data_IF_727802555894
#
_entry.id   IF_727802555894
#
_cell.length_a   1.000
_cell.length_b   1.000
_cell.length_c   1.000
_cell.angle_alpha   90.00
_cell.angle_beta   90.00
_cell.angle_gamma   90.00
#
_symmetry.space_group_name_H-M   'P 1'
#
loop_
_entity.id
_entity.type
_entity.pdbx_description
1 polymer ?
#
# COMPACT_ATOMS: atom_id res chain seq x y z
N UNK A 1 -6.23 9.80 -14.92
CA UNK A 1 -7.60 9.12 -14.60
C UNK A 1 -7.09 7.99 -13.74
N UNK A 2 -8.43 7.87 -12.86
CA UNK A 2 -8.71 6.57 -11.64
C UNK A 2 -9.03 5.35 -11.90
N UNK A 3 -8.76 4.26 -11.99
CA UNK A 3 -8.98 2.96 -12.22
C UNK A 3 -9.20 2.38 -11.03
N UNK A 4 -10.29 1.77 -10.76
CA UNK A 4 -11.32 0.79 -9.60
C UNK A 4 -10.70 -0.94 -10.17
N UNK A 5 -10.05 -1.13 -9.19
CA UNK A 5 -9.48 -2.78 -9.41
C UNK A 5 -10.50 -3.50 -7.91
N UNK A 6 -11.21 -3.99 -8.52
CA UNK A 6 -11.99 -5.05 -7.55
C UNK A 6 -11.52 -6.38 -6.82
N UNK A 7 -12.07 -7.03 -5.97
CA UNK A 7 -12.01 -8.63 -5.68
C UNK A 7 -10.51 -9.03 -5.74
N UNK A 8 -9.70 -7.99 -6.28
CA UNK A 8 -8.03 -8.80 -5.88
C UNK A 8 -6.95 -7.46 -4.87
N UNK A 9 -5.94 -8.32 -4.18
CA UNK A 9 -5.75 -7.43 -2.99
C UNK A 9 -4.08 -6.98 -3.84
N UNK A 10 -4.17 -5.63 -3.73
CA UNK A 10 -2.80 -4.84 -4.41
C UNK A 10 -1.51 -5.74 -4.40
N UNK A 11 -1.60 -6.26 -3.12
CA UNK A 11 0.22 -7.29 -3.17
C UNK A 11 0.55 -7.83 -4.54
N UNK A 12 -0.40 -8.73 -5.02
CA UNK A 12 -0.12 -9.74 -5.93
C UNK A 12 0.01 -8.51 -7.37
N UNK A 13 -0.14 -7.48 -7.18
CA UNK A 13 0.23 -6.09 -8.73
C UNK A 13 1.50 -5.22 -8.19
N UNK A 14 1.83 -5.97 -7.09
CA UNK A 14 2.70 -4.54 -6.38
C UNK A 14 3.67 -4.08 -7.52
N UNK A 15 4.22 -4.88 -8.28
CA UNK A 15 5.54 -4.89 -9.17
C UNK A 15 5.09 -4.14 -10.68
N UNK A 16 3.75 -4.72 -11.28
CA UNK A 16 2.98 -3.56 -12.23
C UNK A 16 2.96 -1.84 -11.89
N UNK A 17 3.50 -1.89 -11.08
CA UNK A 17 3.25 -0.24 -10.98
C UNK A 17 4.80 0.47 -10.78
N UNK A 18 5.05 1.81 -11.08
CA UNK A 18 6.23 2.83 -10.70
C UNK A 18 5.87 2.81 -9.24
N UNK A 19 4.94 3.23 -8.37
CA UNK A 19 4.72 3.98 -7.21
C UNK A 19 3.61 3.25 -6.00
N UNK A 20 3.80 2.84 -5.38
CA UNK A 20 2.91 2.06 -4.53
C UNK A 20 2.78 3.95 -3.11
N UNK A 21 1.31 3.68 -3.09
CA UNK A 21 1.14 4.92 -1.89
C UNK A 21 0.72 3.75 -0.84
N UNK A 22 1.23 3.93 0.42
CA UNK A 22 0.94 3.23 1.81
C UNK A 22 0.25 4.69 2.85
N UNK A 23 -1.16 4.87 3.12
CA UNK A 23 -1.39 5.60 4.17
C UNK A 23 -0.69 5.25 5.40
N UNK A 24 -0.14 6.16 6.10
CA UNK A 24 0.49 6.00 7.68
C UNK A 24 0.26 6.93 8.73
N UNK A 25 0.19 6.61 10.02
CA UNK A 25 -0.18 7.83 11.00
C UNK A 25 1.51 8.23 11.18
N UNK A 26 1.22 9.12 12.36
CA UNK A 26 2.43 9.86 12.58
C UNK A 26 2.79 8.93 13.63
N UNK A 27 2.69 7.91 14.32
CA UNK A 27 3.18 7.10 15.72
C UNK A 27 4.27 5.81 14.65
N UNK A 28 5.01 5.90 13.13
CA UNK A 28 5.54 4.92 12.46
C UNK A 28 5.53 3.64 12.87
N UNK A 29 4.15 3.18 13.00
CA UNK A 29 4.20 1.61 12.36
C UNK A 29 3.05 1.34 11.76
N UNK A 30 3.58 0.48 10.58
CA UNK A 30 2.32 0.26 9.74
C UNK A 30 1.34 -1.11 10.40
N UNK A 31 -0.13 -0.40 10.22
CA UNK A 31 -1.08 -1.40 11.37
C UNK A 31 -1.65 -2.50 10.35
N UNK A 32 -2.74 -2.37 9.72
CA UNK A 32 -3.66 -3.28 9.47
C UNK A 32 -4.07 -3.06 8.01
N UNK A 33 -4.76 -3.90 7.56
CA UNK A 33 -4.94 -3.96 6.11
C UNK A 33 -3.75 -3.84 5.33
N UNK A 34 -3.99 -3.54 3.78
CA UNK A 34 -2.40 -3.30 2.93
C UNK A 34 -0.95 -2.67 3.58
N UNK A 35 -1.37 -2.04 4.52
CA UNK A 35 -0.01 -1.73 5.39
C UNK A 35 0.65 -2.72 6.45
N UNK A 36 -0.49 -3.73 6.87
CA UNK A 36 0.33 -5.30 7.31
C UNK A 36 1.03 -6.06 6.02
N UNK A 37 0.27 -6.06 4.97
CA UNK A 37 1.21 -6.78 3.89
C UNK A 37 2.06 -5.53 3.21
N UNK A 38 2.55 -4.55 3.24
CA UNK A 38 3.61 -3.70 3.16
C UNK A 38 4.70 -4.19 4.34
N UNK A 39 4.70 -4.39 5.56
CA UNK A 39 5.20 -4.49 7.01
C UNK A 39 5.69 -6.08 6.29
N UNK A 40 4.84 -7.38 6.03
CA UNK A 40 4.76 -8.38 6.14
C UNK A 40 6.26 -8.76 4.98
N UNK A 41 5.98 -8.08 4.14
CA UNK A 41 6.87 -8.65 2.41
C UNK A 41 7.37 -7.64 2.23
N UNK A 42 7.76 -6.39 2.68
CA UNK A 42 8.48 -5.26 2.59
C UNK A 42 9.20 -4.56 3.64
N UNK A 43 10.27 -5.25 5.12
CA UNK A 43 10.21 -4.49 6.46
C UNK A 43 10.70 -3.64 6.23
N UNK A 44 11.41 -3.28 5.03
CA UNK A 44 12.57 -1.82 4.72
C UNK A 44 12.13 -0.63 4.40
N UNK A 45 10.30 -1.01 4.47
CA UNK A 45 9.66 0.45 4.15
C UNK A 45 9.29 0.74 4.88
N UNK A 46 8.72 -0.12 6.48
CA UNK A 46 8.77 0.03 8.03
C UNK A 46 9.68 0.85 8.73
N UNK A 47 11.31 0.10 7.81
CA UNK A 47 12.26 0.80 8.94
C UNK A 47 12.33 2.11 8.27
N UNK A 48 12.07 2.65 7.10
CA UNK A 48 12.38 4.01 6.92
C UNK A 48 11.22 4.87 7.61
N UNK A 49 9.82 4.49 7.98
CA UNK A 49 8.92 4.82 8.92
C UNK A 49 9.64 5.10 10.11
N UNK A 50 10.06 4.08 10.21
CA UNK A 50 10.64 4.14 12.02
C UNK A 50 11.67 5.51 11.98
N UNK A 51 12.50 5.87 11.07
CA UNK A 51 13.36 7.01 10.92
C UNK A 51 12.82 8.37 11.07
N UNK A 52 11.71 8.28 10.74
CA UNK A 52 11.16 9.64 10.83
C UNK A 52 10.29 10.28 12.31
N UNK A 53 10.55 11.05 12.19
CA UNK A 53 10.06 11.89 13.68
C UNK A 53 8.96 10.72 14.28
N UNK A 54 8.85 10.55 15.85
CA UNK A 54 7.57 9.55 16.20
C UNK A 54 6.58 10.73 16.95
N UNK A 55 5.31 10.54 16.39
CA UNK A 55 4.38 11.58 16.88
C UNK A 55 4.21 13.12 16.46
N UNK A 56 4.84 13.40 15.76
CA UNK A 56 5.16 14.41 15.05
C UNK A 56 3.92 15.08 14.06
N UNK A 57 2.82 15.81 14.83
CA UNK A 57 1.78 16.51 14.12
C UNK A 57 1.91 17.01 12.98
N UNK A 58 3.51 17.48 12.65
CA UNK A 58 3.94 18.51 11.93
C UNK A 58 3.84 17.12 10.35
N UNK A 59 4.19 16.39 10.29
CA UNK A 59 4.03 15.24 9.64
C UNK A 59 2.88 15.39 8.50
N UNK A 60 1.83 15.07 9.32
CA UNK A 60 0.19 14.94 8.64
C UNK A 60 0.17 15.89 7.23
N UNK A 61 -0.48 15.58 6.38
CA UNK A 61 -0.27 15.58 4.90
C UNK A 61 1.15 15.81 4.30
N UNK A 62 2.10 15.15 5.00
CA UNK A 62 3.37 14.97 4.00
C UNK A 62 3.40 14.01 3.99
N UNK A 63 4.79 13.78 3.10
CA UNK A 63 5.15 12.17 2.42
C UNK A 63 6.67 11.79 2.41
N UNK A 64 6.57 10.69 3.28
CA UNK A 64 8.31 10.26 3.00
C UNK A 64 8.35 9.11 1.46
N UNK A 65 9.82 9.15 0.82
CA UNK A 65 9.54 8.38 -0.36
C UNK A 65 10.57 7.48 -0.05
N UNK A 66 10.67 6.21 -0.01
CA UNK A 66 11.47 5.02 0.31
C UNK A 66 12.04 4.48 -0.99
N UNK A 67 13.26 4.63 -1.47
CA UNK A 67 13.60 4.04 -2.68
C UNK A 67 13.67 2.85 -2.87
N UNK A 68 13.04 2.06 -3.69
CA UNK A 68 13.12 1.11 -4.11
C UNK A 68 12.14 0.61 -5.32
N UNK A 69 12.23 0.00 -6.29
CA UNK A 69 11.12 -0.85 -6.96
C UNK A 69 10.38 -2.14 -6.76
N UNK A 70 8.83 -1.08 -6.83
CA UNK A 70 8.45 -0.22 -6.86
C UNK A 70 8.69 0.93 -6.06
N UNK A 71 8.74 2.22 -6.13
CA UNK A 71 8.79 3.36 -5.16
C UNK A 71 8.15 3.15 -4.23
N UNK A 72 7.80 3.30 -2.93
CA UNK A 72 6.75 3.77 -2.00
C UNK A 72 6.58 5.18 -1.52
N UNK A 73 5.31 5.68 -1.35
CA UNK A 73 5.52 6.92 -1.12
C UNK A 73 4.30 6.65 0.12
N UNK A 74 5.28 6.63 1.42
CA UNK A 74 4.41 6.98 2.85
C UNK A 74 3.49 8.32 2.91
N UNK A 75 2.51 8.42 2.51
CA UNK A 75 1.57 9.33 2.94
C UNK A 75 0.84 9.60 4.38
N UNK A 76 1.72 10.52 5.31
CA UNK A 76 1.11 10.40 6.81
C UNK A 76 -0.65 11.39 6.97
N UNK A 77 -1.70 10.03 7.27
CA UNK A 77 -2.93 10.49 7.08
C UNK A 77 -4.08 10.85 8.26
N UNK A 78 -3.13 10.04 9.22
CA UNK A 78 -3.77 10.54 10.86
C UNK A 78 -2.89 10.45 11.99
N UNK A 79 -3.65 11.53 12.78
CA UNK A 79 -2.65 11.69 14.27
C UNK A 79 -2.54 10.65 15.40
N UNK A 80 -3.64 9.99 15.24
CA UNK A 80 -4.29 8.93 16.90
C UNK A 80 -4.09 7.51 16.60
N UNK A 81 -3.95 7.30 17.23
CA UNK A 81 -4.50 5.17 17.57
C UNK A 81 -5.75 4.83 17.42
N UNK A 82 -6.00 3.75 16.86
CA UNK A 82 -7.57 3.72 16.82
C UNK A 82 -7.95 3.68 18.41
N UNK A 83 -9.01 4.59 18.45
CA UNK A 83 -9.88 4.82 19.45
C UNK A 83 -11.46 4.81 19.16
N UNK A 84 -11.69 3.60 18.70
CA UNK A 84 -13.17 3.32 18.39
C UNK A 84 -14.33 3.69 18.77
N UNK A 85 -14.14 4.15 19.96
CA UNK A 85 -14.82 4.70 21.21
C UNK A 85 -15.31 6.53 20.94
N UNK A 86 -14.05 6.67 20.57
CA UNK A 86 -13.88 8.83 20.94
C UNK A 86 -13.68 9.21 19.85
N UNK A 87 -13.22 8.56 18.27
CA UNK A 87 -13.26 8.86 17.04
C UNK A 87 -13.95 7.94 16.39
N UNK A 88 -15.16 7.66 15.09
CA UNK A 88 -15.31 6.59 14.74
C UNK A 88 -14.79 6.64 13.37
N UNK A 89 -14.32 8.16 12.76
CA UNK A 89 -13.81 8.00 11.63
C UNK A 89 -12.38 8.74 12.06
N UNK A 90 -11.36 8.33 12.12
CA UNK A 90 -9.90 8.98 12.00
C UNK A 90 -8.97 9.43 10.88
N UNK A 91 -9.60 8.82 9.72
CA UNK A 91 -8.77 9.46 8.56
C UNK A 91 -8.74 11.16 8.57
N UNK A 92 -7.94 11.58 8.36
CA UNK A 92 -7.78 13.08 8.47
C UNK A 92 -7.49 13.02 6.32
N UNK A 93 -8.42 13.36 6.19
CA UNK A 93 -9.01 14.18 4.31
C UNK A 93 -7.79 15.22 3.78
N UNK A 94 -7.85 16.44 4.12
CA UNK A 94 -7.16 17.52 4.36
C UNK A 94 -5.53 16.64 4.40
N UNK A 95 -5.52 16.18 5.45
CA UNK A 95 -4.01 15.34 5.22
C UNK A 95 -3.68 14.73 4.17
N UNK A 96 -4.58 13.90 4.03
CA UNK A 96 -4.26 12.82 2.55
C UNK A 96 -4.69 13.80 1.18
N UNK A 97 -5.59 14.43 1.10
CA UNK A 97 -5.38 15.48 -0.17
C UNK A 97 -3.61 16.05 -0.43
N UNK A 98 -3.55 16.79 0.74
CA UNK A 98 -1.86 17.71 0.52
C UNK A 98 -0.74 16.48 0.45
N UNK A 99 -0.95 14.80 0.99
CA UNK A 99 -0.22 14.25 1.15
C UNK A 99 -0.14 13.74 -0.28
N UNK A 100 -1.40 13.07 -0.89
CA UNK A 100 -1.85 12.84 -2.72
C UNK A 100 -1.04 14.33 -4.13
N UNK A 101 -1.50 15.49 -3.26
CA UNK A 101 -1.21 16.56 -4.18
C UNK A 101 0.32 16.62 -4.52
N UNK A 102 1.16 16.38 -3.40
CA UNK A 102 2.40 15.96 -2.96
C UNK A 102 3.49 15.40 -4.39
N UNK A 103 3.26 14.17 -3.90
CA UNK A 103 2.39 13.23 -4.66
C UNK A 103 2.28 13.15 -6.26
N UNK A 104 1.56 13.81 -6.82
CA UNK A 104 1.09 13.82 -8.20
C UNK A 104 2.31 15.21 -8.74
N UNK A 105 2.30 16.12 -7.41
CA UNK A 105 3.18 17.33 -8.41
C UNK A 105 4.48 17.04 -8.59
N UNK A 106 5.53 15.63 -7.78
CA UNK A 106 6.37 15.33 -8.21
C UNK A 106 7.15 14.30 -8.48
N UNK A 107 5.54 13.84 -9.06
CA UNK A 107 5.53 12.80 -10.13
C UNK A 107 4.87 12.42 -11.15
N UNK A 108 5.41 12.16 -12.28
CA UNK A 108 4.66 12.26 -13.94
C UNK A 108 4.42 11.49 -14.78
N UNK A 109 4.13 10.90 -15.40
CA UNK A 109 3.67 10.06 -15.98
C UNK A 109 3.73 8.39 -15.59
N UNK A 110 3.60 8.48 -14.44
CA UNK A 110 3.11 6.95 -13.24
C UNK A 110 2.24 6.46 -13.64
N UNK A 111 2.48 4.89 -13.20
CA UNK A 111 1.46 4.02 -13.01
C UNK A 111 1.46 4.22 -11.39
N UNK A 112 0.56 4.43 -10.63
CA UNK A 112 0.48 4.61 -9.09
C UNK A 112 -0.85 3.97 -8.41
N UNK A 113 -0.32 2.92 -7.92
CA UNK A 113 -1.59 2.25 -6.87
C UNK A 113 -1.29 2.44 -5.63
N UNK A 114 -3.03 1.78 -5.22
CA UNK A 114 -3.16 2.13 -3.88
C UNK A 114 -4.11 1.10 -3.18
N UNK A 115 -4.08 0.80 -2.23
CA UNK A 115 -5.70 0.56 -1.45
C UNK A 115 -6.50 1.89 -1.41
N UNK A 116 -7.97 1.64 -1.39
CA UNK A 116 -8.87 2.95 -0.05
C UNK A 116 -8.19 3.09 0.61
N UNK A 117 -7.07 4.26 0.87
CA UNK A 117 -6.23 4.81 2.16
C UNK A 117 -7.36 5.00 3.41
N UNK A 118 -7.13 4.14 4.35
CA UNK A 118 -7.82 4.86 5.32
C UNK A 118 -9.61 4.71 5.93
N UNK A 119 -9.81 3.52 4.56
CA UNK A 119 -11.25 3.52 4.37
C UNK A 119 -11.72 2.00 5.15
N UNK A 120 -10.69 1.17 5.43
CA UNK A 120 -10.72 0.12 6.17
C UNK A 120 -11.79 0.62 7.50
N UNK A 121 -12.64 -0.78 7.74
CA UNK A 121 -12.98 -0.61 9.44
C UNK A 121 -11.49 -0.60 10.75
N UNK A 122 -10.53 -0.89 10.21
CA UNK A 122 -9.57 -1.00 10.83
C UNK A 122 -8.40 -0.17 10.59
N UNK A 123 -8.60 1.21 9.65
CA UNK A 123 -7.44 1.73 9.29
C UNK A 123 -7.77 2.96 9.14
N UNK A 124 -8.89 3.61 9.78
CA UNK A 124 -8.82 5.09 9.72
C UNK A 124 -10.82 4.87 9.47
N UNK A 125 -11.47 4.16 9.25
CA UNK A 125 -13.04 4.06 9.00
C UNK A 125 -13.73 5.11 7.79
N UNK A 126 -13.01 5.69 7.04
CA UNK A 126 -13.20 6.56 6.04
C UNK A 126 -13.92 6.40 4.84
N UNK A 127 -14.61 7.48 4.55
CA UNK A 127 -15.68 6.48 3.06
C UNK A 127 -14.68 7.04 1.64
N UNK A 128 -15.17 5.87 1.52
CA UNK A 128 -14.89 5.40 -0.18
C UNK A 128 -14.75 6.52 -0.65
N UNK A 129 -16.16 7.12 -0.97
CA UNK A 129 -16.51 8.05 -2.80
C UNK A 129 -15.51 9.20 -1.83
N UNK A 130 -15.52 9.52 -0.80
CA UNK A 130 -14.80 11.11 -0.59
C UNK A 130 -13.61 10.98 -1.29
N UNK A 131 -12.92 9.94 -0.30
CA UNK A 131 -11.38 9.55 -1.31
C UNK A 131 -11.32 9.38 -2.29
N UNK A 132 -12.66 8.84 -3.87
CA UNK A 132 -12.46 8.62 -5.01
C UNK A 132 -12.32 9.78 -5.18
N UNK A 133 -13.22 11.20 -4.84
CA UNK A 133 -13.56 12.21 -5.02
C UNK A 133 -11.68 13.18 -4.85
N UNK A 134 -11.10 12.92 -3.73
CA UNK A 134 -10.04 13.60 -3.81
C UNK A 134 -8.67 12.78 -5.07
N UNK A 135 -8.92 11.70 -5.38
CA UNK A 135 -7.93 11.04 -6.49
C UNK A 135 -8.62 11.70 -7.67
N UNK A 136 -9.85 12.15 -8.34
CA UNK A 136 -10.37 12.50 -9.33
C UNK A 136 -9.75 14.06 -9.33
N UNK A 137 -9.77 14.61 -8.34
CA UNK A 137 -8.81 16.24 -8.46
C UNK A 137 -8.09 16.16 -8.79
N UNK A 138 -7.17 15.30 -8.11
CA UNK A 138 -5.64 15.07 -8.84
C UNK A 138 -4.96 15.70 -10.34
N UNK A 139 -4.27 15.84 -10.78
CA UNK A 139 -3.84 16.53 -12.39
C UNK A 139 -4.44 16.22 -13.44
N UNK A 140 -3.86 14.78 -13.43
CA UNK A 140 -4.63 13.82 -14.48
C UNK A 140 -3.18 13.67 -15.31
N UNK A 141 -2.21 13.70 -14.54
CA UNK A 141 -0.79 13.67 -15.50
C UNK A 141 -0.24 12.05 -14.99
N UNK A 142 -0.38 11.49 -13.93
CA UNK A 142 -0.33 9.97 -13.45
C UNK A 142 -1.58 8.99 -13.98
N UNK A 143 -1.35 8.15 -13.71
CA UNK A 143 -2.54 6.71 -13.98
C UNK A 143 -2.76 6.38 -12.21
N UNK A 144 -3.75 6.47 -11.77
CA UNK A 144 -4.16 5.71 -10.34
C UNK A 144 -4.86 4.59 -10.72
N UNK A 145 -4.61 3.27 -9.83
CA UNK A 145 -5.31 2.47 -9.28
C UNK A 145 -5.43 2.36 -8.25
N UNK A 146 -6.79 2.18 -7.65
CA UNK A 146 -7.14 1.87 -6.75
C UNK A 146 -7.59 0.56 -6.03
N UNK A 147 -7.10 0.15 -5.04
CA UNK A 147 -7.60 -1.24 -5.14
C UNK A 147 -8.70 -1.27 -4.04
N UNK A 148 -9.93 -1.36 -4.59
CA UNK A 148 -10.63 -1.94 -3.46
C UNK A 148 -11.34 -3.49 -3.00
N UNK A 149 -10.46 -4.01 -1.66
CA UNK A 149 -9.89 -4.74 -1.92
C UNK A 149 -10.59 -5.38 0.04
N UNK A 150 -11.21 -5.94 0.49
CA UNK A 150 -11.50 -6.49 2.06
C UNK A 150 -10.64 -7.95 2.67
N UNK A 151 -9.77 -7.24 2.79
CA UNK A 151 -8.91 -8.94 3.02
C UNK A 151 -9.73 -9.33 4.52
N UNK A 152 -9.71 -10.38 3.64
CA UNK A 152 -10.80 -11.46 5.37
C UNK A 152 -10.06 -12.15 5.76
N UNK A 153 -8.81 -12.73 5.23
CA UNK A 153 -7.73 -13.68 6.89
C UNK A 153 -6.24 -12.87 6.21
N UNK A 154 -5.52 -12.85 7.32
CA UNK A 154 -4.12 -13.20 7.13
C UNK A 154 -3.23 -13.97 7.32
N UNK A 155 -3.99 -14.71 8.10
CA UNK A 155 -3.68 -16.26 9.17
C UNK A 155 -3.31 -17.34 8.42
N UNK A 156 -3.17 -17.18 6.51
CA UNK A 156 -2.82 -18.55 5.67
C UNK A 156 -2.18 -18.34 4.62
N UNK A 157 -1.39 -17.16 4.80
CA UNK A 157 -0.32 -17.17 3.58
C UNK A 157 0.82 -17.87 4.03
N UNK A 158 1.44 -18.93 3.50
CA UNK A 158 2.79 -19.58 3.77
C UNK A 158 3.58 -18.16 2.99
N UNK A 159 4.18 -17.89 4.15
CA UNK A 159 5.49 -17.01 3.84
C UNK A 159 6.49 -17.14 3.26
N UNK A 160 7.08 -18.50 3.39
CA UNK A 160 8.66 -18.48 3.04
C UNK A 160 8.92 -18.96 1.59
N UNK A 161 7.73 -19.22 0.48
CA UNK A 161 8.43 -18.54 -0.82
C UNK A 161 8.15 -17.50 -0.81
N UNK A 162 6.96 -16.59 -0.51
CA UNK A 162 7.14 -15.16 -0.71
C UNK A 162 8.28 -14.34 -0.14
N UNK A 163 9.13 -14.88 0.99
CA UNK A 163 10.05 -14.20 1.87
C UNK A 163 11.16 -14.39 0.64
N UNK A 164 11.15 -16.05 0.64
CA UNK A 164 12.64 -15.87 -0.83
C UNK A 164 12.42 -14.95 -1.94
N UNK A 165 11.19 -14.63 -2.65
CA UNK A 165 11.20 -14.03 -3.52
C UNK A 165 11.53 -12.12 -3.57
N UNK A 166 10.97 -12.03 -2.00
CA UNK A 166 11.13 -10.63 -1.78
C UNK A 166 12.58 -10.71 -1.15
N UNK A 167 13.00 -11.38 -0.99
CA UNK A 167 14.65 -11.49 -0.55
C UNK A 167 15.62 -11.16 -1.93
N UNK A 168 14.86 -11.58 -2.92
CA UNK A 168 15.35 -10.89 -4.19
C UNK A 168 15.33 -9.50 -4.60
N UNK A 169 14.54 -8.79 -4.02
CA UNK A 169 14.19 -7.24 -4.73
C UNK A 169 15.34 -6.47 -4.34
N UNK A 170 15.55 -6.12 -5.55
CA UNK A 170 17.08 -4.89 -5.65
C UNK A 170 18.65 -5.88 -5.85
N UNK A 171 18.17 -7.46 -5.59
CA UNK A 171 19.54 -8.24 -6.50
C UNK A 171 19.31 -8.96 -8.06
N UNK A 172 18.08 -9.09 -8.30
CA UNK A 172 18.08 -9.53 -9.67
C UNK A 172 17.03 -8.36 -10.58
N UNK A 173 17.12 -8.70 -11.59
CA UNK A 173 16.16 -7.46 -12.57
C UNK A 173 14.78 -7.33 -12.07
N UNK A 174 14.40 -6.67 -12.34
CA UNK A 174 12.77 -6.12 -11.92
C UNK A 174 11.87 -7.64 -12.65
N UNK A 175 12.05 -7.42 -14.08
CA UNK A 175 11.25 -8.33 -15.29
C UNK A 175 11.23 -10.00 -14.50
N UNK A 176 12.22 -10.22 -14.01
CA UNK A 176 12.85 -11.80 -13.54
C UNK A 176 11.82 -11.83 -12.27
N UNK A 177 12.15 -10.58 -11.48
CA UNK A 177 11.19 -10.74 -9.77
C UNK A 177 9.55 -10.81 -10.27
N UNK A 178 8.97 -10.49 -11.64
CA UNK A 178 7.97 -10.05 -11.80
C UNK A 178 8.17 -11.79 -12.16
N UNK A 179 8.35 -12.17 -13.12
CA UNK A 179 7.95 -13.39 -13.38
C UNK A 179 7.89 -15.00 -12.49
N UNK A 180 9.06 -14.71 -10.96
CA UNK A 180 8.72 -15.43 -9.75
C UNK A 180 7.44 -15.20 -9.01
N UNK A 181 7.21 -14.11 -8.94
CA UNK A 181 5.95 -13.62 -8.27
C UNK A 181 4.76 -14.24 -9.28
N UNK A 182 4.55 -13.91 -10.37
CA UNK A 182 3.63 -14.65 -11.60
C UNK A 182 3.10 -16.21 -10.89
N UNK A 183 4.56 -16.98 -10.85
CA UNK A 183 4.56 -18.20 -10.92
C UNK A 183 4.25 -18.93 -10.09
N UNK A 184 4.58 -17.80 -8.02
CA UNK A 184 4.30 -17.94 -7.00
C UNK A 184 2.62 -17.81 -6.57
N UNK A 185 1.72 -17.06 -7.26
CA UNK A 185 0.59 -16.51 -7.64
C UNK A 185 -0.25 -17.83 -8.21
N UNK A 186 0.46 -18.15 -9.00
CA UNK A 186 -0.24 -19.50 -9.68
C UNK A 186 -0.29 -20.56 -9.15
N UNK A 187 0.62 -20.41 -8.43
CA UNK A 187 0.72 -21.98 -7.31
C UNK A 187 0.16 -21.41 -6.01
N UNK A 188 -0.45 -20.47 -5.60
CA UNK A 188 -0.76 -20.10 -4.35
C UNK A 188 -2.22 -20.23 -4.56
N UNK A 189 -3.16 -19.51 -6.16
CA UNK A 189 -4.43 -19.08 -6.59
C UNK A 189 -4.93 -21.09 -6.63
N UNK A 190 -4.29 -21.61 -7.46
CA UNK A 190 -4.75 -23.40 -7.88
C UNK A 190 -4.30 -24.68 -7.06
N UNK A 191 -3.70 -23.90 -5.76
CA UNK A 191 -3.03 -24.92 -4.91
C UNK A 191 -2.36 -26.19 -5.04
N UNK A 192 -1.50 -25.52 -6.16
CA UNK A 192 -0.53 -26.37 -7.01
C UNK A 192 0.84 -26.65 -5.87
N UNK A 193 0.66 -26.71 -4.50
CA UNK A 193 1.21 -27.59 -4.05
C UNK A 193 1.30 -29.09 -4.32
N UNK A 194 2.04 -29.65 -4.78
CA UNK A 194 2.31 -30.74 -4.69
C UNK A 194 2.23 -31.40 -6.57
N UNK A 195 3.06 -31.37 -7.43
CA UNK A 195 3.71 -32.12 -8.23
C UNK A 195 3.64 -34.00 -8.14
N UNK A 196 3.26 -34.14 -6.93
CA UNK A 196 2.06 -35.61 -6.31
C UNK A 196 0.67 -35.56 -7.16
N UNK A 197 0.01 -34.79 -7.67
CA UNK A 197 -1.17 -34.96 -8.42
C UNK A 197 -1.33 -34.69 -9.58
N UNK A 198 -0.08 -35.32 -10.95
CA UNK A 198 -0.10 -36.19 -11.73
C UNK A 198 0.47 -37.45 -12.02
#
# INVERSE_FOLDING_TARGET
MVTIIKDKPLIEDIFDYDIIIVGTGIHNSLGNGFQHDIKINFPFVEDALKKTPYADKRKLGTVTVVKSTPLYCLGFIHSGGYRKDLNPVYLNYEALNDALHLIDNNFKNKRIASSFIGCSQFDGNGDKERVLEIFNNLSGENEYFLYDYEQRDYREVNNEKWAEIIGQVGKIPHEELRKLKNEYIKIRKYGIWGADKL
#
